data_IF_686478200957
#
_entry.id   IF_686478200957
#
_cell.length_a   1.000
_cell.length_b   1.000
_cell.length_c   1.000
_cell.angle_alpha   90.00
_cell.angle_beta   90.00
_cell.angle_gamma   90.00
#
_symmetry.space_group_name_H-M   'P 1'
#
loop_
_entity.id
_entity.type
_entity.pdbx_description
1 polymer ?
#
# COMPACT_ATOMS: atom_id res chain seq x y z
N UNK A 1 73.85 -82.57 -40.53
CA UNK A 1 72.44 -81.98 -40.73
C UNK A 1 72.45 -82.92 -39.06
N UNK A 2 72.88 -81.95 -38.13
CA UNK A 2 71.96 -81.10 -37.13
C UNK A 2 70.73 -81.93 -36.01
N UNK A 3 71.23 -82.09 -35.21
CA UNK A 3 70.76 -82.52 -33.85
C UNK A 3 68.99 -81.81 -33.28
N UNK A 4 68.62 -82.92 -32.67
CA UNK A 4 67.63 -82.06 -32.11
C UNK A 4 67.55 -82.57 -30.55
N UNK A 5 67.89 -81.86 -29.45
CA UNK A 5 67.95 -82.53 -28.02
C UNK A 5 67.04 -81.78 -27.40
N UNK A 6 66.29 -82.17 -25.86
CA UNK A 6 65.42 -81.81 -24.77
C UNK A 6 64.05 -81.15 -24.89
N UNK A 7 63.16 -81.09 -24.67
CA UNK A 7 62.44 -81.28 -23.35
C UNK A 7 61.89 -79.86 -23.25
N UNK A 8 60.45 -79.68 -22.48
CA UNK A 8 60.34 -80.80 -21.29
C UNK A 8 58.64 -80.58 -21.24
N UNK A 9 57.82 -81.07 -20.04
CA UNK A 9 56.49 -81.92 -19.91
C UNK A 9 55.48 -80.08 -19.66
N UNK A 10 54.51 -80.40 -18.80
CA UNK A 10 53.22 -79.75 -19.09
C UNK A 10 52.40 -78.92 -18.46
N UNK A 11 51.68 -78.17 -18.56
CA UNK A 11 50.46 -77.63 -17.94
C UNK A 11 49.00 -77.60 -18.30
N UNK A 12 47.75 -77.74 -16.95
CA UNK A 12 46.53 -78.33 -16.99
C UNK A 12 46.02 -76.85 -17.37
N UNK A 13 44.98 -77.23 -19.16
CA UNK A 13 43.89 -76.32 -18.99
C UNK A 13 43.01 -76.01 -18.12
N UNK A 14 42.57 -74.71 -17.13
CA UNK A 14 41.51 -74.57 -16.40
C UNK A 14 41.23 -73.26 -17.22
N UNK A 15 39.79 -73.88 -18.50
CA UNK A 15 39.17 -72.96 -18.76
C UNK A 15 37.70 -72.50 -17.72
N UNK A 16 37.75 -71.39 -17.57
CA UNK A 16 37.17 -70.42 -16.39
C UNK A 16 36.59 -69.00 -16.92
N UNK A 17 35.43 -69.12 -17.63
CA UNK A 17 34.82 -67.61 -18.39
C UNK A 17 34.55 -66.57 -17.13
N UNK A 18 35.86 -65.83 -17.18
CA UNK A 18 35.82 -64.74 -16.40
C UNK A 18 35.15 -63.54 -17.07
N UNK A 19 33.65 -64.19 -17.21
CA UNK A 19 32.45 -62.71 -17.65
C UNK A 19 32.90 -61.64 -17.02
N UNK A 20 33.12 -60.49 -17.46
CA UNK A 20 33.01 -59.22 -16.91
C UNK A 20 32.34 -58.91 -15.66
N UNK A 21 32.55 -59.06 -14.59
CA UNK A 21 31.13 -58.62 -13.42
C UNK A 21 31.24 -56.61 -13.87
N UNK A 22 30.03 -56.52 -14.30
CA UNK A 22 29.45 -54.67 -14.59
C UNK A 22 29.44 -54.88 -12.69
N UNK A 23 30.10 -54.09 -12.28
CA UNK A 23 29.58 -52.99 -10.76
C UNK A 23 28.19 -52.31 -11.40
N UNK A 24 26.99 -52.50 -10.36
CA UNK A 24 26.23 -51.87 -10.29
C UNK A 24 26.32 -50.35 -10.52
N UNK A 25 25.66 -49.90 -11.96
CA UNK A 25 26.05 -48.58 -11.69
C UNK A 25 25.12 -48.17 -10.36
N UNK A 26 25.69 -46.56 -10.22
CA UNK A 26 25.04 -45.95 -8.88
C UNK A 26 24.14 -45.65 -8.75
N UNK A 27 23.08 -45.89 -8.05
CA UNK A 27 21.46 -45.61 -8.57
C UNK A 27 21.28 -43.80 -8.78
N UNK A 28 20.78 -44.07 -10.05
CA UNK A 28 20.38 -42.34 -10.31
C UNK A 28 20.25 -41.87 -9.17
N UNK A 29 21.61 -40.92 -9.20
CA UNK A 29 20.87 -39.84 -8.14
C UNK A 29 20.64 -38.64 -9.24
N UNK A 30 18.76 -38.83 -8.55
CA UNK A 30 17.99 -37.91 -8.55
C UNK A 30 18.19 -36.50 -9.04
N UNK A 31 18.26 -35.58 -9.56
CA UNK A 31 18.73 -34.83 -10.14
C UNK A 31 18.23 -33.52 -9.00
N UNK A 32 19.33 -32.49 -8.51
CA UNK A 32 18.63 -31.92 -6.91
C UNK A 32 17.23 -31.07 -7.93
N UNK A 33 15.89 -31.04 -6.85
CA UNK A 33 15.13 -30.67 -7.64
C UNK A 33 15.70 -29.41 -8.17
N UNK A 34 15.02 -28.88 -9.60
CA UNK A 34 15.70 -27.52 -10.26
C UNK A 34 16.12 -26.59 -9.53
N UNK A 35 16.85 -25.82 -8.84
CA UNK A 35 17.10 -25.21 -8.59
C UNK A 35 16.57 -24.05 -8.18
N UNK A 36 16.25 -23.59 -7.15
CA UNK A 36 14.89 -22.80 -6.95
C UNK A 36 15.29 -21.44 -6.77
N UNK A 37 15.61 -21.14 -8.32
CA UNK A 37 16.05 -19.72 -8.98
C UNK A 37 14.22 -18.84 -9.32
N UNK A 38 14.22 -18.75 -7.29
CA UNK A 38 13.37 -17.85 -7.43
C UNK A 38 13.78 -16.20 -7.97
N UNK A 39 13.09 -16.23 -9.20
CA UNK A 39 13.20 -15.36 -10.25
C UNK A 39 13.36 -14.16 -9.79
N UNK A 40 14.40 -13.57 -9.38
CA UNK A 40 14.96 -12.32 -8.55
C UNK A 40 14.22 -11.07 -9.04
N UNK A 41 12.70 -10.91 -8.41
CA UNK A 41 11.93 -9.92 -9.45
C UNK A 41 12.76 -8.32 -8.91
N UNK A 42 13.32 -8.23 -10.35
CA UNK A 42 13.69 -6.71 -10.34
C UNK A 42 13.21 -5.19 -9.90
N UNK A 43 13.10 -4.42 -9.46
CA UNK A 43 12.48 -3.62 -9.23
C UNK A 43 13.23 -2.52 -9.38
N UNK A 44 12.56 -0.85 -10.36
CA UNK A 44 13.02 0.44 -10.70
C UNK A 44 12.21 1.15 -10.10
N UNK A 45 12.57 2.25 -9.85
CA UNK A 45 11.57 3.67 -9.61
C UNK A 45 10.97 3.66 -10.86
N UNK A 46 9.17 4.10 -10.37
CA UNK A 46 8.20 4.35 -11.88
C UNK A 46 9.15 5.25 -12.42
N UNK A 47 9.15 6.50 -12.04
CA UNK A 47 9.86 7.52 -12.83
C UNK A 47 11.00 7.84 -11.83
N UNK A 48 11.13 9.62 -12.46
CA UNK A 48 12.28 10.88 -11.66
C UNK A 48 11.55 11.28 -9.79
N UNK A 49 11.51 10.81 -9.21
CA UNK A 49 11.86 11.89 -8.03
C UNK A 49 10.66 12.80 -7.88
N UNK A 50 9.75 13.33 -7.40
CA UNK A 50 9.03 14.75 -7.48
C UNK A 50 9.57 15.30 -6.20
N UNK A 51 9.20 16.31 -6.40
CA UNK A 51 9.47 17.25 -5.16
C UNK A 51 7.52 17.28 -4.14
N UNK A 52 7.64 17.36 -2.83
CA UNK A 52 6.29 17.49 -2.39
C UNK A 52 5.42 18.31 -3.15
N UNK A 53 5.65 19.64 -3.90
CA UNK A 53 4.85 20.32 -4.77
C UNK A 53 3.90 19.70 -5.65
N UNK A 54 4.92 19.02 -6.44
CA UNK A 54 4.75 18.51 -7.45
C UNK A 54 3.59 17.32 -7.46
N UNK A 55 3.83 16.46 -6.14
CA UNK A 55 2.86 15.37 -5.73
C UNK A 55 1.66 15.91 -5.97
N UNK A 56 1.73 17.05 -4.72
CA UNK A 56 0.53 17.26 -4.34
C UNK A 56 -0.52 18.15 -5.43
N UNK A 57 0.24 18.74 -6.56
CA UNK A 57 -0.67 19.57 -7.67
C UNK A 57 -0.76 18.15 -8.63
N UNK A 58 -0.04 17.35 -8.65
CA UNK A 58 -1.37 16.31 -8.98
C UNK A 58 -2.37 15.62 -8.57
N UNK A 59 -2.37 15.30 -7.22
CA UNK A 59 -2.78 14.72 -6.54
C UNK A 59 -4.54 16.19 -6.68
N UNK A 60 -4.18 17.39 -6.57
CA UNK A 60 -4.79 18.69 -6.93
C UNK A 60 -5.76 17.95 -8.56
N UNK A 61 -4.75 18.12 -8.60
CA UNK A 61 -4.96 17.79 -10.40
C UNK A 61 -6.02 16.92 -10.41
N UNK A 62 -6.05 16.19 -9.76
CA UNK A 62 -6.41 14.27 -10.01
C UNK A 62 -8.04 14.77 -9.23
N UNK A 63 -8.12 15.30 -7.77
CA UNK A 63 -9.24 15.42 -7.15
C UNK A 63 -10.72 16.33 -8.17
N UNK A 64 -9.76 17.20 -9.02
CA UNK A 64 -10.59 18.37 -9.90
C UNK A 64 -11.06 17.65 -11.30
N UNK A 65 -10.35 16.50 -11.63
CA UNK A 65 -11.37 16.14 -12.64
C UNK A 65 -12.62 15.58 -12.59
N UNK A 66 -13.35 15.78 -14.00
CA UNK A 66 -14.89 15.46 -13.99
C UNK A 66 -14.62 13.92 -14.10
N UNK A 67 -15.46 12.99 -13.55
CA UNK A 67 -15.77 11.18 -13.89
C UNK A 67 -16.88 11.36 -13.80
N UNK A 68 -17.83 10.99 -15.00
CA UNK A 68 -18.70 10.55 -15.62
C UNK A 68 -19.44 9.52 -15.35
N UNK A 69 -18.87 8.79 -14.22
CA UNK A 69 -19.60 7.28 -13.72
C UNK A 69 -19.46 7.40 -11.98
N UNK A 70 -20.23 7.24 -11.18
CA UNK A 70 -20.02 6.91 -9.88
C UNK A 70 -19.55 5.64 -9.88
N UNK A 71 -17.95 4.87 -9.60
CA UNK A 71 -18.38 3.45 -9.68
C UNK A 71 -17.72 2.95 -8.75
N UNK A 72 -18.54 2.39 -8.02
CA UNK A 72 -18.20 1.40 -6.97
C UNK A 72 -17.05 0.72 -6.70
N UNK A 73 -16.49 -0.02 -5.86
CA UNK A 73 -15.66 -1.66 -5.74
C UNK A 73 -14.59 -0.63 -4.56
N UNK A 74 -13.70 -1.98 -4.90
CA UNK A 74 -12.70 -1.81 -3.60
C UNK A 74 -12.02 -1.32 -4.06
N UNK A 75 -10.61 -0.59 -3.09
CA UNK A 75 -9.38 -0.66 -3.32
C UNK A 75 -8.46 -1.40 -2.33
N UNK A 76 -7.61 -2.44 -2.66
CA UNK A 76 -6.91 -3.29 -2.11
C UNK A 76 -5.89 -3.18 -1.86
N UNK A 77 -4.35 -3.84 -1.31
CA UNK A 77 -3.29 -4.21 -0.80
C UNK A 77 -2.88 -5.38 -1.11
N UNK A 78 -1.94 -5.86 -1.51
CA UNK A 78 -1.23 -7.02 -1.04
C UNK A 78 -0.22 -7.37 -1.04
N UNK A 79 1.18 -8.01 -0.22
CA UNK A 79 2.26 -8.10 -0.19
C UNK A 79 2.81 -9.21 -1.45
N UNK A 80 3.80 -9.04 -2.07
CA UNK A 80 4.59 -10.37 -2.44
C UNK A 80 4.81 -11.69 -1.35
N UNK A 81 4.82 -13.27 -1.91
CA UNK A 81 4.43 -13.73 -0.92
C UNK A 81 6.26 -14.41 -0.47
N UNK A 82 7.04 -14.39 -1.64
CA UNK A 82 8.53 -14.23 -1.47
C UNK A 82 8.90 -12.98 -1.31
N UNK A 83 8.95 -13.04 0.27
CA UNK A 83 9.63 -11.69 0.46
C UNK A 83 10.73 -11.02 -0.34
N UNK A 84 10.52 -9.47 -1.36
CA UNK A 84 11.40 -9.79 -2.10
C UNK A 84 12.83 -9.44 -1.68
N UNK A 85 13.95 -10.12 -2.07
CA UNK A 85 15.09 -9.64 -2.24
C UNK A 85 15.20 -8.91 -3.44
N UNK A 86 15.44 -7.63 -3.16
CA UNK A 86 15.27 -6.44 -4.34
C UNK A 86 16.46 -6.00 -4.92
N UNK A 87 17.05 -5.51 -5.79
CA UNK A 87 18.20 -5.47 -6.67
C UNK A 87 17.96 -3.87 -6.86
N UNK A 88 18.17 -2.90 -6.07
CA UNK A 88 18.15 -1.35 -6.18
C UNK A 88 19.30 -0.89 -7.04
N UNK A 89 19.36 -0.69 -8.37
CA UNK A 89 20.32 -0.11 -9.47
C UNK A 89 21.44 -1.50 -8.95
N UNK A 90 22.12 -0.43 -9.29
CA UNK A 90 23.84 -1.33 -8.83
C UNK A 90 24.16 -1.80 -7.76
N UNK A 91 23.37 -1.93 -6.61
CA UNK A 91 23.97 -1.90 -4.80
C UNK A 91 23.06 -3.68 -4.62
N UNK A 92 23.24 -3.94 -3.54
CA UNK A 92 23.28 -4.90 -3.14
C UNK A 92 21.78 -5.98 -2.85
N UNK A 93 21.29 -7.03 -3.13
CA UNK A 93 20.27 -7.27 -2.90
C UNK A 93 19.57 -7.15 -1.11
N UNK A 94 18.55 -6.49 -0.97
CA UNK A 94 17.57 -5.95 0.30
C UNK A 94 16.28 -6.56 0.28
N UNK A 95 16.15 -7.73 1.45
CA UNK A 95 14.76 -7.60 1.64
C UNK A 95 14.15 -6.34 1.83
N UNK A 96 13.01 -5.96 1.19
CA UNK A 96 12.10 -5.13 1.24
C UNK A 96 10.60 -5.53 1.29
N UNK A 97 9.75 -4.57 2.26
CA UNK A 97 8.76 -5.08 2.06
C UNK A 97 7.77 -3.92 1.06
N UNK A 98 7.13 -4.77 -0.24
CA UNK A 98 6.33 -4.04 -1.31
C UNK A 98 5.12 -4.20 -0.91
N UNK A 99 4.07 -3.14 -1.18
CA UNK A 99 2.57 -3.34 -1.49
C UNK A 99 2.71 -3.05 -2.74
N UNK A 100 1.53 -4.15 -2.99
CA UNK A 100 0.92 -3.93 -4.78
C UNK A 100 -0.57 -3.03 -4.11
N UNK A 101 -0.81 -2.12 -4.60
CA UNK A 101 -1.93 -1.22 -4.35
C UNK A 101 -2.76 -0.90 -5.54
N UNK A 102 -4.06 -1.53 -5.83
CA UNK A 102 -5.09 -1.46 -6.88
C UNK A 102 -6.01 -1.53 -6.72
N UNK A 103 -7.17 -1.52 -7.79
CA UNK A 103 -9.04 -1.25 -7.69
C UNK A 103 -8.89 -2.72 -8.22
N UNK A 104 -10.21 -2.97 -8.26
CA UNK A 104 -11.45 -4.01 -8.50
C UNK A 104 -13.11 -3.73 -8.09
N UNK A 105 -13.74 -4.21 -8.51
CA UNK A 105 -15.39 -4.83 -8.05
C UNK A 105 -15.47 -5.95 -7.45
N UNK A 106 -14.31 -6.29 -7.44
CA UNK A 106 -14.75 -7.73 -7.11
C UNK A 106 -13.21 -8.64 -6.74
N UNK A 107 -12.34 -8.31 -5.70
CA UNK A 107 -11.26 -8.43 -4.93
C UNK A 107 -10.81 -10.24 -5.01
N UNK A 108 -11.72 -10.87 -4.47
CA UNK A 108 -11.38 -12.24 -4.41
C UNK A 108 -11.28 -12.86 -5.91
N UNK A 109 -11.83 -12.94 -6.92
CA UNK A 109 -12.12 -12.96 -8.08
C UNK A 109 -10.32 -11.81 -8.94
N UNK A 110 -10.40 -10.65 -8.77
CA UNK A 110 -8.72 -10.03 -8.64
C UNK A 110 -7.65 -11.15 -7.92
N UNK A 111 -7.54 -11.23 -6.93
CA UNK A 111 -6.28 -12.44 -6.20
C UNK A 111 -6.57 -13.94 -6.99
N UNK A 112 -7.81 -14.31 -7.50
CA UNK A 112 -7.29 -15.55 -8.21
C UNK A 112 -6.79 -15.52 -9.53
N UNK A 113 -7.41 -14.13 -10.20
CA UNK A 113 -6.44 -13.68 -11.60
C UNK A 113 -4.88 -13.57 -11.63
N UNK A 114 -4.85 -13.04 -10.75
CA UNK A 114 -2.99 -12.69 -9.84
C UNK A 114 -2.56 -14.12 -9.94
N UNK A 115 -3.05 -14.64 -9.19
CA UNK A 115 -2.45 -16.08 -8.42
C UNK A 115 -2.12 -17.30 -10.37
N UNK A 116 -3.58 -16.67 -10.88
CA UNK A 116 -3.32 -17.58 -12.09
C UNK A 116 -2.34 -16.80 -13.42
N UNK A 117 -2.56 -15.83 -13.52
CA UNK A 117 -1.65 -14.78 -14.53
C UNK A 117 0.05 -15.24 -14.11
N UNK A 118 -0.01 -13.94 -13.29
CA UNK A 118 1.33 -13.51 -12.35
C UNK A 118 2.15 -15.08 -11.49
N UNK A 119 1.70 -16.14 -11.63
CA UNK A 119 2.23 -17.71 -11.13
C UNK A 119 2.92 -16.97 -9.57
N UNK A 120 1.99 -16.34 -8.88
CA UNK A 120 2.30 -16.17 -7.31
C UNK A 120 1.31 -16.12 -6.52
N UNK A 121 1.19 -16.56 -5.69
CA UNK A 121 -0.26 -16.50 -4.73
C UNK A 121 0.12 -15.44 -3.80
N UNK A 122 -0.80 -14.20 -4.07
CA UNK A 122 -1.15 -12.36 -3.36
C UNK A 122 -1.31 -12.95 -2.37
N UNK A 123 -0.27 -12.36 -1.05
CA UNK A 123 -0.88 -12.09 0.15
C UNK A 123 -1.86 -10.95 0.51
N UNK A 124 -3.14 -10.81 0.84
CA UNK A 124 -4.06 -9.85 0.38
C UNK A 124 -3.27 -9.30 2.08
N UNK A 125 -3.50 -7.84 2.24
CA UNK A 125 -3.34 -7.14 3.68
C UNK A 125 -4.51 -6.11 3.56
N UNK A 126 -4.94 -5.59 2.44
CA UNK A 126 -6.11 -4.55 3.13
C UNK A 126 -7.35 -5.35 1.82
N UNK A 127 -7.96 -4.44 1.79
CA UNK A 127 -9.45 -4.29 1.05
C UNK A 127 -10.48 -3.30 1.84
N UNK A 128 -10.09 -2.27 1.24
CA UNK A 128 -11.43 -1.30 1.51
C UNK A 128 -12.22 -0.81 0.77
N UNK A 129 -14.05 -1.10 1.06
CA UNK A 129 -14.98 -0.66 0.17
C UNK A 129 -15.12 1.21 0.06
N UNK A 130 -15.22 1.21 -1.20
CA UNK A 130 -15.28 2.88 -1.38
C UNK A 130 -16.68 3.01 -2.46
N UNK A 131 -17.50 3.54 -1.83
CA UNK A 131 -19.14 3.74 -2.33
C UNK A 131 -19.17 4.06 -3.69
N UNK A 132 -18.27 5.42 -4.32
CA UNK A 132 -17.64 5.52 -5.34
C UNK A 132 -16.69 6.39 -5.96
N UNK A 133 -16.35 6.92 -6.80
CA UNK A 133 -14.86 7.28 -7.20
C UNK A 133 -13.54 6.34 -6.91
N UNK A 134 -13.65 5.06 -6.86
CA UNK A 134 -12.48 4.04 -6.66
C UNK A 134 -11.19 4.16 -7.70
N UNK A 135 -11.53 4.64 -8.49
CA UNK A 135 -10.60 4.70 -9.82
C UNK A 135 -9.91 6.17 -9.71
N UNK A 136 -10.53 7.61 -9.07
CA UNK A 136 -9.99 8.68 -9.14
C UNK A 136 -9.27 8.22 -7.52
N UNK A 137 -9.67 7.73 -6.65
CA UNK A 137 -8.99 7.58 -5.01
C UNK A 137 -7.55 6.73 -5.07
N UNK A 138 -7.92 5.88 -6.18
CA UNK A 138 -6.10 4.90 -6.55
C UNK A 138 -5.61 6.01 -7.04
N UNK A 139 -6.05 6.42 -7.88
CA UNK A 139 -4.94 7.35 -8.68
C UNK A 139 -4.32 8.31 -6.87
N UNK A 140 -4.87 8.75 -6.94
CA UNK A 140 -4.71 9.62 -5.88
C UNK A 140 -3.64 8.69 -4.70
N UNK A 141 -3.59 8.21 -4.24
CA UNK A 141 -2.68 7.51 -3.85
C UNK A 141 -1.18 6.57 -4.42
N UNK A 142 -2.25 6.79 -5.71
CA UNK A 142 -0.67 6.53 -6.39
C UNK A 142 0.52 7.76 -6.46
N UNK A 143 -0.28 9.21 -6.89
CA UNK A 143 0.07 10.19 -7.01
C UNK A 143 0.95 10.09 -5.90
N UNK A 144 0.44 10.30 -4.58
CA UNK A 144 0.64 10.46 -2.89
C UNK A 144 1.99 9.46 -2.63
N UNK A 145 2.05 8.58 -3.07
CA UNK A 145 3.15 7.28 -3.32
C UNK A 145 4.11 7.33 -4.58
N UNK A 146 3.99 8.19 -5.32
CA UNK A 146 4.76 8.62 -6.50
C UNK A 146 6.39 8.30 -6.55
N UNK A 147 7.19 8.55 -5.09
CA UNK A 147 8.38 8.89 -5.12
C UNK A 147 9.02 7.02 -4.51
N UNK A 148 8.24 6.37 -3.66
CA UNK A 148 8.20 5.11 -3.12
C UNK A 148 7.41 4.02 -4.70
N UNK A 149 7.12 4.27 -5.12
CA UNK A 149 6.59 3.45 -6.59
C UNK A 149 8.06 3.08 -7.33
N UNK A 150 6.99 1.57 -7.52
CA UNK A 150 8.04 1.04 -8.23
C UNK A 150 7.50 0.12 -9.45
N UNK A 151 8.02 -0.17 -10.52
CA UNK A 151 7.98 -0.85 -11.56
C UNK A 151 8.81 -2.61 -11.99
N UNK A 152 8.48 -3.38 -12.09
CA UNK A 152 8.90 -4.30 -12.75
C UNK A 152 10.15 -4.25 -13.63
N UNK A 153 11.49 -4.40 -13.75
CA UNK A 153 12.22 -4.30 -14.90
C UNK A 153 11.77 -5.00 -16.15
N UNK A 154 12.35 -5.83 -15.32
CA UNK A 154 12.16 -7.64 -16.50
C UNK A 154 10.74 -8.06 -16.97
N UNK A 155 9.61 -7.28 -16.56
CA UNK A 155 8.51 -7.82 -16.77
C UNK A 155 8.13 -8.88 -15.24
N UNK A 156 6.68 -8.70 -15.41
CA UNK A 156 6.61 -10.13 -14.20
C UNK A 156 6.64 -11.86 -14.99
N UNK A 157 7.07 -12.89 -14.39
CA UNK A 157 7.60 -13.82 -15.03
C UNK A 157 6.20 -14.80 -15.38
N UNK A 158 4.90 -14.29 -14.92
CA UNK A 158 3.89 -14.99 -15.05
C UNK A 158 3.32 -14.41 -16.19
N UNK A 159 2.71 -13.10 -16.46
CA UNK A 159 1.84 -12.58 -17.50
C UNK A 159 3.03 -11.50 -18.81
N UNK A 160 4.24 -11.69 -18.10
CA UNK A 160 4.97 -10.52 -19.62
C UNK A 160 4.83 -9.22 -19.14
N UNK A 161 3.91 -8.69 -18.71
CA UNK A 161 3.52 -7.46 -18.55
C UNK A 161 4.08 -6.24 -17.30
N UNK A 162 5.17 -5.18 -17.68
CA UNK A 162 5.13 -4.84 -16.15
C UNK A 162 4.86 -4.28 -15.61
N UNK A 163 4.69 -4.76 -14.29
CA UNK A 163 3.49 -4.14 -13.19
C UNK A 163 4.27 -2.77 -12.48
N UNK A 164 3.57 -1.46 -12.90
CA UNK A 164 3.84 -0.68 -12.11
C UNK A 164 2.90 -0.17 -10.85
N UNK A 165 2.15 -0.47 -10.19
CA UNK A 165 1.30 -0.51 -9.13
C UNK A 165 2.17 -1.14 -7.83
N UNK A 166 3.61 -1.16 -7.84
CA UNK A 166 4.46 -1.69 -6.69
C UNK A 166 4.78 -0.30 -5.76
N UNK A 167 4.49 -0.48 -4.41
CA UNK A 167 5.15 0.81 -3.63
C UNK A 167 6.26 0.34 -2.62
N UNK A 168 7.24 0.65 -2.60
CA UNK A 168 8.20 0.43 -1.46
C UNK A 168 7.86 0.82 0.35
N UNK A 169 6.81 0.94 0.41
CA UNK A 169 6.13 0.99 2.13
C UNK A 169 5.83 0.06 3.15
N UNK A 170 5.39 -0.28 4.11
CA UNK A 170 4.77 -0.65 4.77
C UNK A 170 3.24 -0.87 4.32
N UNK A 171 2.66 -1.79 4.80
CA UNK A 171 1.17 -2.68 4.52
C UNK A 171 0.76 -1.27 5.49
N UNK A 172 0.69 -0.96 7.50
CA UNK A 172 -0.31 -0.23 7.72
C UNK A 172 -0.40 1.32 6.97
N UNK A 173 1.11 1.42 6.61
CA UNK A 173 1.09 2.87 5.96
C UNK A 173 0.66 3.20 4.88
N UNK A 174 0.39 1.91 3.84
CA UNK A 174 -0.81 1.76 2.88
C UNK A 174 -1.67 1.75 2.91
N UNK A 175 -2.09 1.41 4.30
CA UNK A 175 -3.52 1.28 4.53
C UNK A 175 -4.26 2.46 5.23
N UNK A 176 -3.89 2.91 5.78
CA UNK A 176 -3.91 4.77 6.51
C UNK A 176 -4.20 5.58 5.77
N UNK A 177 -3.19 5.31 4.33
CA UNK A 177 -3.35 6.52 3.48
C UNK A 177 -4.95 5.98 3.08
N UNK A 178 -5.04 4.87 2.32
CA UNK A 178 -6.30 4.50 1.64
C UNK A 178 -7.55 4.73 2.71
N UNK A 179 -7.21 4.20 3.86
CA UNK A 179 -8.01 4.80 5.04
C UNK A 179 -8.87 6.31 4.84
N UNK A 180 -7.78 7.06 4.93
CA UNK A 180 -7.85 8.70 5.04
C UNK A 180 -8.38 9.08 4.06
N UNK A 181 -8.57 8.40 2.46
CA UNK A 181 -9.38 8.98 1.24
C UNK A 181 -10.55 7.85 1.29
N UNK A 182 -10.72 6.75 1.72
CA UNK A 182 -12.22 6.72 1.98
C UNK A 182 -12.63 7.43 3.05
N UNK A 183 -12.35 7.78 3.96
CA UNK A 183 -13.13 8.83 4.89
C UNK A 183 -13.54 10.15 4.46
N UNK A 184 -12.69 10.81 3.05
CA UNK A 184 -12.98 11.58 2.59
C UNK A 184 -14.15 11.40 1.51
N UNK A 185 -14.51 10.06 0.63
CA UNK A 185 -15.13 10.08 0.08
C UNK A 185 -16.41 9.38 0.47
N UNK A 186 -16.49 9.36 1.95
CA UNK A 186 -17.37 8.86 3.06
C UNK A 186 -18.29 10.45 3.28
N UNK A 187 -17.63 11.35 3.17
CA UNK A 187 -18.01 12.94 3.54
C UNK A 187 -18.77 13.29 1.64
N UNK A 188 -19.10 12.71 1.04
CA UNK A 188 -19.61 12.31 -0.42
C UNK A 188 -19.33 13.74 -1.14
N UNK A 189 -17.90 14.04 -1.33
CA UNK A 189 -17.40 15.38 -1.94
C UNK A 189 -17.34 15.88 -2.99
N UNK A 190 -18.61 15.09 -3.98
CA UNK A 190 -18.47 15.09 -5.19
C UNK A 190 -19.92 14.75 -5.40
N UNK A 191 -20.18 15.82 -6.61
CA UNK A 191 -21.69 15.99 -7.44
C UNK A 191 -21.88 14.72 -8.18
N UNK A 192 -23.04 14.24 -8.72
CA UNK A 192 -24.10 13.45 -9.55
C UNK A 192 -23.05 13.22 -10.85
N UNK A 193 -22.06 14.24 -11.25
CA UNK A 193 -21.03 14.99 -12.78
C UNK A 193 -19.64 14.22 -12.11
N UNK A 194 -19.36 14.44 -10.55
CA UNK A 194 -18.28 13.88 -10.45
C UNK A 194 -17.43 15.03 -10.20
N UNK A 195 -17.73 16.06 -10.02
CA UNK A 195 -17.13 17.79 -9.67
C UNK A 195 -16.83 18.06 -8.38
N UNK A 196 -15.86 18.54 -7.54
CA UNK A 196 -16.14 18.94 -5.88
C UNK A 196 -16.80 19.72 -5.88
N UNK A 197 -18.05 19.71 -4.62
CA UNK A 197 -18.63 20.20 -4.30
C UNK A 197 -18.36 21.66 -4.01
N UNK A 198 -19.01 23.22 -3.87
CA UNK A 198 -17.80 24.02 -3.88
C UNK A 198 -17.49 24.19 -2.60
N UNK A 199 -17.65 23.94 -1.21
CA UNK A 199 -17.43 23.83 0.24
C UNK A 199 -15.78 22.89 -0.37
N UNK A 200 -15.83 21.51 -0.73
CA UNK A 200 -14.71 21.42 -0.76
C UNK A 200 -13.50 22.07 -1.74
N UNK A 201 -14.19 22.33 -2.90
CA UNK A 201 -13.69 23.51 -3.78
C UNK A 201 -12.85 24.78 -3.31
N UNK A 202 -13.71 25.58 -2.02
CA UNK A 202 -12.70 26.30 -1.25
C UNK A 202 -11.88 26.10 -0.20
N UNK A 203 -11.98 24.72 0.52
CA UNK A 203 -11.26 23.71 0.96
C UNK A 203 -9.81 23.63 0.26
N UNK A 204 -9.73 23.19 -1.16
CA UNK A 204 -9.30 22.93 -1.52
C UNK A 204 -8.49 24.05 -2.33
N UNK A 205 -8.77 24.87 -2.39
CA UNK A 205 -8.07 26.58 -2.32
C UNK A 205 -7.27 26.88 -1.48
N UNK A 206 -7.07 26.18 -0.75
CA UNK A 206 -6.61 26.70 1.09
C UNK A 206 -5.35 25.93 1.36
N UNK A 207 -5.48 24.52 0.65
CA UNK A 207 -4.44 23.75 0.92
C UNK A 207 -3.23 23.94 0.31
N UNK A 208 -1.73 24.06 1.52
CA UNK A 208 -0.80 24.64 0.84
C UNK A 208 -0.32 23.66 -0.08
N UNK A 209 0.46 23.62 -0.77
CA UNK A 209 0.78 21.85 -1.99
C UNK A 209 2.00 22.17 -1.42
N UNK A 210 2.96 22.41 -0.33
CA UNK A 210 4.15 22.77 0.10
C UNK A 210 4.55 21.77 0.86
N UNK A 211 3.58 21.51 1.97
CA UNK A 211 3.26 20.89 3.02
C UNK A 211 2.71 19.52 2.69
N UNK A 212 3.82 18.41 3.93
CA UNK A 212 3.11 17.11 3.07
C UNK A 212 2.53 16.51 3.76
N UNK A 213 1.83 17.20 4.77
CA UNK A 213 0.54 16.60 5.67
C UNK A 213 -0.42 17.02 5.21
N UNK A 214 -1.05 17.96 4.28
CA UNK A 214 -1.82 18.63 4.14
C UNK A 214 -3.01 18.21 3.43
N UNK A 215 -3.07 16.47 2.86
CA UNK A 215 -3.86 16.28 2.91
C UNK A 215 -4.60 15.58 3.85
N UNK A 216 -4.18 15.71 5.20
CA UNK A 216 -4.64 14.54 6.45
C UNK A 216 -5.54 15.51 6.98
N UNK A 217 -5.05 17.20 7.07
CA UNK A 217 -6.26 18.63 7.00
C UNK A 217 -6.96 18.68 5.69
N UNK A 218 -6.96 18.37 4.62
CA UNK A 218 -8.33 18.52 4.03
C UNK A 218 -8.74 17.39 3.95
N UNK A 219 -8.50 15.73 3.58
CA UNK A 219 -9.86 14.80 3.69
C UNK A 219 -10.16 14.52 5.47
N UNK A 220 -10.15 15.38 6.88
CA UNK A 220 -10.61 15.41 7.91
C UNK A 220 -11.90 15.27 7.58
N UNK A 221 -12.71 16.62 6.93
CA UNK A 221 -13.86 16.90 6.83
C UNK A 221 -13.86 18.23 8.21
N UNK A 222 -13.31 18.28 8.61
CA UNK A 222 -13.61 19.86 9.73
C UNK A 222 -13.26 21.44 9.06
N UNK A 223 -14.32 21.51 8.91
CA UNK A 223 -14.64 23.47 8.99
C UNK A 223 -14.95 23.91 10.04
N UNK A 224 -13.08 24.71 10.12
CA UNK A 224 -13.43 25.97 11.05
C UNK A 224 -14.18 26.64 10.30
N UNK A 225 -15.11 27.70 10.69
CA UNK A 225 -15.57 28.57 10.43
C UNK A 225 -14.73 29.88 10.08
N UNK A 226 -14.98 30.42 9.33
CA UNK A 226 -14.07 32.15 9.15
C UNK A 226 -14.47 32.84 10.48
N UNK A 227 -13.66 32.85 11.40
CA UNK A 227 -13.52 33.98 12.31
C UNK A 227 -14.03 35.58 12.07
N UNK A 228 -15.36 35.62 12.45
CA UNK A 228 -15.38 36.95 11.47
C UNK A 228 -14.96 38.00 12.53
N UNK A 229 -14.51 39.06 11.99
CA UNK A 229 -13.33 39.66 12.62
C UNK A 229 -14.14 40.52 13.80
N UNK A 230 -13.94 40.38 15.30
CA UNK A 230 -14.59 41.62 16.14
C UNK A 230 -13.24 42.07 16.47
N UNK A 231 -13.21 43.45 15.19
CA UNK A 231 -12.63 44.54 15.49
C UNK A 231 -12.84 45.40 16.18
N UNK A 232 -12.57 45.12 17.86
CA UNK A 232 -12.99 45.90 19.14
C UNK A 232 -11.86 47.04 18.81
N UNK A 233 -12.13 48.08 18.61
CA UNK A 233 -11.81 49.58 18.32
C UNK A 233 -12.04 50.10 19.93
N UNK A 234 -10.96 49.81 20.31
CA UNK A 234 -11.01 50.70 21.91
C UNK A 234 -10.53 51.97 21.81
N UNK A 235 -11.09 52.84 21.61
CA UNK A 235 -11.46 53.97 22.29
C UNK A 235 -11.57 54.61 23.40
N UNK A 236 -10.80 55.03 24.01
CA UNK A 236 -11.25 55.35 25.49
C UNK A 236 -11.63 56.21 25.98
N UNK A 237 -12.01 56.22 27.48
CA UNK A 237 -12.67 57.23 27.89
C UNK A 237 -12.62 56.89 29.51
N UNK A 238 -12.68 57.72 30.70
CA UNK A 238 -12.22 57.50 31.76
C UNK A 238 -13.25 58.30 32.72
N UNK A 239 -13.06 58.58 33.61
CA UNK A 239 -13.57 58.81 35.09
C UNK A 239 -14.96 59.04 35.01
N UNK A 240 -15.87 58.17 36.16
CA UNK A 240 -16.18 59.01 37.52
C UNK A 240 -16.59 58.01 38.46
N UNK A 241 -16.25 57.59 39.88
CA UNK A 241 -16.47 58.03 41.41
C UNK A 241 -17.53 58.19 41.78
N UNK A 242 -17.25 57.61 43.37
CA UNK A 242 -18.98 58.03 43.82
C UNK A 242 -20.24 57.42 43.40
N UNK A 243 -21.31 57.10 44.67
CA UNK A 243 -21.06 56.11 45.39
C UNK A 243 -22.58 55.27 45.48
N UNK A 244 -22.79 54.22 46.93
CA UNK A 244 -22.05 54.44 48.23
C UNK A 244 -22.96 53.25 48.43
N UNK A 245 -23.46 53.28 50.33
CA UNK A 245 -23.48 51.94 51.03
C UNK A 245 -25.27 52.03 50.61
N UNK A 246 -25.52 51.33 50.67
CA UNK A 246 -26.55 50.37 51.92
C UNK A 246 -27.32 48.85 51.74
N UNK A 247 -26.72 48.02 52.34
CA UNK A 247 -27.98 46.58 53.17
C UNK A 247 -29.19 47.46 53.90
N UNK A 248 -30.36 46.39 53.96
CA UNK A 248 -30.45 45.38 54.95
C UNK A 248 -31.42 44.44 54.23
N UNK A 249 -31.20 43.54 55.12
CA UNK A 249 -32.05 42.32 55.09
C UNK A 249 -33.93 41.92 54.82
N UNK A 250 -33.83 40.68 54.59
CA UNK A 250 -34.71 39.78 55.32
C UNK A 250 -35.80 38.53 54.40
N UNK A 251 -35.72 37.23 55.00
CA UNK A 251 -36.32 36.05 55.18
C UNK A 251 -36.45 35.21 53.47
N UNK A 252 -36.61 33.85 53.68
CA UNK A 252 -36.81 32.81 54.68
C UNK A 252 -37.28 31.71 54.64
N UNK A 253 -37.08 30.31 55.23
CA UNK A 253 -37.88 29.02 55.08
C UNK A 253 -37.71 28.37 53.79
N UNK A 254 -37.16 27.26 54.12
CA UNK A 254 -36.98 25.70 54.33
C UNK A 254 -38.31 25.46 53.60
N UNK A 255 -38.20 24.21 52.76
CA UNK A 255 -38.88 22.98 53.12
C UNK A 255 -38.27 22.29 52.78
N UNK A 256 -38.21 20.81 52.83
CA UNK A 256 -37.79 19.23 51.91
C UNK A 256 -38.84 18.80 51.54
N UNK A 257 -38.81 17.70 50.17
CA UNK A 257 -39.69 16.79 49.54
C UNK A 257 -39.28 16.04 48.96
N UNK A 258 -39.08 15.24 49.60
CA UNK A 258 -38.61 13.57 48.93
C UNK A 258 -39.47 12.36 48.72
N UNK A 259 -39.93 12.15 47.86
CA UNK A 259 -40.33 11.10 47.37
C UNK A 259 -40.16 10.16 46.44
N UNK A 260 -39.89 9.02 46.54
CA UNK A 260 -39.65 8.02 45.48
C UNK A 260 -41.05 7.49 44.81
N UNK A 261 -40.36 5.96 44.24
CA UNK A 261 -41.41 5.05 43.65
C UNK A 261 -42.07 5.56 42.50
N UNK A 262 -42.72 4.65 41.69
CA UNK A 262 -42.41 3.68 40.81
C UNK A 262 -43.16 3.52 39.58
N UNK A 263 -43.05 2.71 38.57
CA UNK A 263 -43.27 2.29 37.51
C UNK A 263 -42.61 1.43 35.98
#
# INVERSE_FOLDING_TARGET
MTMNMMTTDPSPRCDSDHKPHRTPDPPDEIPPPPDDQSSFRSFHPYGQPKSTRAINEAIKSELLKAYSAASAGFIYGFVHPSSVLIRLGTGPLRKVGLVKIGRSANVERRMKQWAAQCRYAPSLVFAHAMAQQHQRIERVVHHQLHNARLREHLGCSGCGVRHVEWFRVDAAHAEALVRMWQGFVRLEPYDEVGHLLPTWLARLGQVDLGDPDCWVLFAQGSSSPPSVGLTSSSVRDSEDSSDGCLAPEAGGSSSDGHTSEDG
#
